data_IF_722583482850
#
_entry.id   IF_722583482850
#
_cell.length_a   1.000
_cell.length_b   1.000
_cell.length_c   1.000
_cell.angle_alpha   90.00
_cell.angle_beta   90.00
_cell.angle_gamma   90.00
#
_symmetry.space_group_name_H-M   'P 1'
#
loop_
_entity.id
_entity.type
_entity.pdbx_description
1 polymer ?
#
# COMPACT_ATOMS: atom_id res chain seq x y z
N UNK A 1 -8.87 -22.05 -16.25
CA UNK A 1 -8.21 -20.56 -15.85
C UNK A 1 -8.76 -19.58 -15.72
N UNK A 2 -9.10 -18.71 -14.87
CA UNK A 2 -9.19 -17.47 -15.06
C UNK A 2 -8.35 -16.22 -16.05
N UNK A 3 -8.62 -15.60 -17.14
CA UNK A 3 -7.66 -14.82 -18.34
C UNK A 3 -7.40 -13.25 -17.57
N UNK A 4 -6.64 -13.15 -16.85
CA UNK A 4 -6.09 -11.44 -16.25
C UNK A 4 -5.92 -11.13 -17.64
N UNK A 5 -6.55 -9.48 -17.64
CA UNK A 5 -6.46 -8.77 -18.40
C UNK A 5 -6.07 -7.41 -17.79
N UNK A 6 -5.04 -6.49 -18.51
CA UNK A 6 -4.36 -5.24 -18.16
C UNK A 6 -5.51 -4.32 -18.29
N UNK A 7 -5.79 -3.66 -17.19
CA UNK A 7 -6.69 -2.58 -16.71
C UNK A 7 -6.49 -1.14 -18.35
N UNK A 8 -7.71 -1.16 -18.52
CA UNK A 8 -7.27 -0.02 -19.83
C UNK A 8 -7.60 1.51 -18.27
N UNK A 9 -7.58 2.76 -19.49
CA UNK A 9 -7.90 3.93 -18.67
C UNK A 9 -9.54 3.97 -18.16
N UNK A 10 -10.01 3.06 -18.89
CA UNK A 10 -11.79 3.26 -18.58
C UNK A 10 -11.43 2.01 -16.93
N UNK A 11 -11.23 1.23 -17.21
CA UNK A 11 -11.44 0.33 -16.37
C UNK A 11 -10.51 0.91 -14.76
N UNK A 12 -9.34 1.62 -14.79
CA UNK A 12 -8.81 2.61 -13.99
C UNK A 12 -9.85 3.61 -13.13
N UNK A 13 -10.19 4.12 -14.07
CA UNK A 13 -11.09 5.33 -14.02
C UNK A 13 -12.32 4.87 -12.61
N UNK A 14 -13.01 3.71 -13.36
CA UNK A 14 -13.98 3.09 -12.94
C UNK A 14 -13.68 2.31 -11.53
N UNK A 15 -12.36 1.93 -11.27
CA UNK A 15 -12.17 1.33 -10.09
C UNK A 15 -11.52 2.36 -9.17
N UNK A 16 -11.08 3.05 -9.29
CA UNK A 16 -11.17 4.54 -8.64
C UNK A 16 -12.08 5.12 -7.83
N UNK A 17 -13.37 5.10 -8.50
CA UNK A 17 -14.83 5.78 -8.19
C UNK A 17 -14.93 4.23 -7.40
N UNK A 18 -15.22 3.34 -7.79
CA UNK A 18 -15.44 2.48 -6.10
C UNK A 18 -14.92 2.31 -5.19
N UNK A 19 -13.62 2.38 -5.14
CA UNK A 19 -13.12 2.78 -3.92
C UNK A 19 -13.17 4.11 -3.28
N UNK A 20 -13.67 4.98 -4.06
CA UNK A 20 -14.50 6.34 -3.33
C UNK A 20 -16.18 6.06 -3.00
N UNK A 21 -16.27 4.85 -3.30
CA UNK A 21 -17.92 5.30 -2.73
C UNK A 21 -17.77 4.03 -1.71
N UNK A 22 -17.16 3.12 -1.81
CA UNK A 22 -16.77 1.89 -0.71
C UNK A 22 -16.64 2.95 0.53
N UNK A 23 -15.65 3.58 0.36
CA UNK A 23 -15.36 4.58 1.24
C UNK A 23 -16.36 5.49 2.12
N UNK A 24 -17.04 6.40 1.21
CA UNK A 24 -18.12 7.07 1.88
C UNK A 24 -19.43 5.86 2.17
N UNK A 25 -19.60 4.57 1.88
CA UNK A 25 -20.41 3.86 2.47
C UNK A 25 -19.54 3.52 4.05
N UNK A 26 -18.75 3.72 4.45
CA UNK A 26 -17.95 3.51 5.63
C UNK A 26 -18.55 4.56 6.40
N UNK A 27 -17.96 5.82 6.12
CA UNK A 27 -18.22 6.94 6.46
C UNK A 27 -19.60 7.16 6.93
N UNK A 28 -20.60 6.92 6.27
CA UNK A 28 -22.11 6.83 6.24
C UNK A 28 -22.55 5.88 7.42
N UNK A 29 -21.94 4.62 7.41
CA UNK A 29 -21.86 3.38 8.52
C UNK A 29 -21.62 4.06 10.05
N UNK A 30 -21.10 4.65 10.05
CA UNK A 30 -20.56 5.30 11.57
C UNK A 30 -19.07 4.67 11.82
N UNK A 31 -17.90 4.47 10.60
CA UNK A 31 -16.80 4.16 10.88
C UNK A 31 -15.93 5.64 10.85
N UNK A 32 -15.12 5.69 11.64
CA UNK A 32 -13.81 6.73 11.68
C UNK A 32 -12.56 6.54 10.79
N UNK A 33 -12.44 5.49 10.46
CA UNK A 33 -11.38 5.26 9.47
C UNK A 33 -11.69 3.87 8.43
N UNK A 34 -10.62 3.96 7.20
CA UNK A 34 -10.71 3.11 6.35
C UNK A 34 -9.13 2.65 6.20
N UNK A 35 -8.68 1.18 5.81
CA UNK A 35 -7.27 1.26 5.06
C UNK A 35 -7.33 0.83 3.76
N UNK A 36 -6.57 1.53 2.96
CA UNK A 36 -6.40 1.38 1.70
C UNK A 36 -5.49 -0.04 1.83
N UNK A 37 -5.97 -0.73 0.85
CA UNK A 37 -4.73 -2.29 0.86
C UNK A 37 -4.15 -2.19 -0.34
N UNK A 38 -2.67 -1.35 -0.26
CA UNK A 38 -1.63 -1.13 -1.42
C UNK A 38 0.11 -2.24 -1.21
N UNK A 39 -0.10 -3.76 -0.32
CA UNK A 39 0.52 -4.10 -0.27
C UNK A 39 -0.05 -5.84 -0.95
N UNK A 40 1.28 -6.36 -0.24
CA UNK A 40 1.11 -8.38 -0.56
C UNK A 40 0.83 -8.85 -2.06
N UNK A 41 0.77 -7.65 -2.93
CA UNK A 41 0.65 -7.94 -4.29
C UNK A 41 -1.28 -8.16 -4.76
N UNK A 42 -1.51 -7.11 -3.55
CA UNK A 42 -2.83 -6.95 -4.15
C UNK A 42 -2.87 -5.77 -5.71
N UNK A 43 -4.43 -5.39 -5.74
CA UNK A 43 -4.02 -4.58 -7.22
C UNK A 43 -3.57 -3.26 -6.76
N UNK A 44 -3.70 -2.16 -5.69
CA UNK A 44 -2.80 -1.04 -5.64
C UNK A 44 -1.30 -1.61 -5.46
N UNK A 45 -0.77 -2.77 -4.93
CA UNK A 45 0.69 -3.02 -4.49
C UNK A 45 0.78 -3.37 -6.15
N UNK A 46 0.13 -3.98 -7.03
CA UNK A 46 0.56 -4.72 -8.02
C UNK A 46 0.50 -3.58 -8.82
N UNK A 47 0.34 -2.19 -9.59
CA UNK A 47 1.08 -0.61 -10.20
C UNK A 47 2.13 -0.28 -9.37
N UNK A 48 1.96 -0.19 -7.88
CA UNK A 48 3.23 0.37 -7.75
C UNK A 48 4.34 -0.48 -7.58
N UNK A 49 4.83 -2.14 -7.65
CA UNK A 49 5.61 -2.88 -8.04
C UNK A 49 5.83 -3.09 -9.32
N UNK A 50 7.18 -2.80 -9.52
CA UNK A 50 7.84 -3.06 -10.66
C UNK A 50 7.89 -4.67 -11.30
N UNK A 51 7.76 -5.45 -10.20
CA UNK A 51 7.89 -6.63 -10.84
C UNK A 51 6.74 -7.43 -11.35
N UNK A 52 5.45 -6.35 -11.05
CA UNK A 52 4.11 -6.86 -11.58
C UNK A 52 3.61 -5.85 -12.64
N UNK A 53 4.13 -4.38 -12.72
CA UNK A 53 3.66 -3.19 -13.42
C UNK A 53 4.72 -3.60 -14.39
N UNK A 54 4.29 -3.96 -16.01
CA UNK A 54 5.20 -4.10 -16.66
C UNK A 54 4.59 -2.93 -17.67
N UNK A 55 3.69 -1.89 -17.61
CA UNK A 55 3.12 -0.94 -18.72
C UNK A 55 4.26 -0.08 -19.17
N UNK A 56 4.00 0.21 -20.08
CA UNK A 56 4.78 1.30 -21.03
C UNK A 56 4.46 2.73 -20.94
N UNK A 57 2.79 3.03 -20.44
CA UNK A 57 2.30 4.10 -20.61
C UNK A 57 2.54 5.20 -19.24
N UNK A 58 1.51 6.15 -18.66
CA UNK A 58 1.54 7.17 -17.84
C UNK A 58 1.59 5.90 -16.08
N UNK A 59 0.75 4.87 -16.75
CA UNK A 59 0.86 4.11 -15.14
C UNK A 59 2.39 3.57 -15.44
N UNK A 60 3.26 3.05 -15.84
CA UNK A 60 4.19 2.01 -15.82
C UNK A 60 5.81 2.82 -15.70
N UNK A 61 6.70 2.09 -15.61
CA UNK A 61 8.01 2.24 -15.75
C UNK A 61 8.10 3.19 -14.57
N UNK A 62 7.90 4.34 -14.39
CA UNK A 62 9.29 5.18 -13.01
C UNK A 62 8.14 4.91 -11.53
N UNK A 63 8.91 4.82 -11.21
CA UNK A 63 8.22 5.20 -9.39
C UNK A 63 7.21 5.78 -9.51
N UNK A 64 6.93 7.15 -10.08
CA UNK A 64 5.71 8.36 -10.21
C UNK A 64 4.81 8.34 -10.57
N UNK A 65 5.15 6.94 -11.84
CA UNK A 65 4.21 6.68 -12.70
C UNK A 65 3.31 5.31 -12.43
N UNK A 66 3.97 4.82 -11.83
CA UNK A 66 3.81 3.33 -11.30
C UNK A 66 2.40 3.88 -9.98
N UNK A 67 3.36 4.48 -8.84
CA UNK A 67 2.72 5.63 -7.95
C UNK A 67 1.06 5.96 -8.29
N UNK A 68 1.14 6.65 -9.76
CA UNK A 68 -0.37 7.09 -10.31
C UNK A 68 -1.87 7.12 -9.73
N UNK A 69 -1.56 5.35 -9.81
CA UNK A 69 -2.86 4.85 -9.61
C UNK A 69 -3.52 5.07 -8.15
N UNK A 70 -2.40 4.79 -7.33
CA UNK A 70 -2.20 4.60 -5.98
C UNK A 70 -3.34 5.88 -5.52
N UNK A 71 -2.13 6.89 -6.06
CA UNK A 71 -2.22 8.34 -5.52
C UNK A 71 -3.68 9.02 -6.34
N UNK A 72 -4.42 8.32 -7.17
CA UNK A 72 -5.70 8.72 -7.41
C UNK A 72 -7.08 8.08 -6.85
N UNK A 73 -6.20 6.92 -6.37
CA UNK A 73 -7.48 6.24 -5.33
C UNK A 73 -7.50 6.99 -4.35
N UNK A 74 -6.48 7.42 -3.46
CA UNK A 74 -6.09 8.12 -1.80
C UNK A 74 -7.14 9.69 -2.67
N UNK A 75 -6.61 10.13 -3.38
CA UNK A 75 -7.52 11.34 -3.53
C UNK A 75 -8.53 11.41 -3.67
N UNK A 76 -9.35 10.54 -4.20
CA UNK A 76 -10.86 10.06 -4.59
C UNK A 76 -11.44 9.71 -3.22
N UNK A 77 -10.55 8.63 -2.66
CA UNK A 77 -11.31 8.24 -1.19
C UNK A 77 -11.56 9.79 -0.16
N UNK A 78 -9.98 10.66 0.02
CA UNK A 78 -10.24 11.95 0.73
C UNK A 78 -11.22 12.86 0.30
N UNK A 79 -11.28 12.81 -1.16
CA UNK A 79 -12.56 13.42 -1.56
C UNK A 79 -13.95 13.16 -0.94
N UNK A 80 -14.35 11.56 -0.75
CA UNK A 80 -15.35 11.39 -1.12
C UNK A 80 -15.80 11.58 0.81
N UNK A 81 -14.86 11.62 1.55
CA UNK A 81 -14.98 10.77 3.08
C UNK A 81 -14.30 12.54 3.96
N UNK A 82 -13.90 13.24 2.91
CA UNK A 82 -13.49 14.37 3.81
C UNK A 82 -12.27 14.00 4.80
N UNK A 83 -11.69 15.63 5.44
CA UNK A 83 -10.95 15.61 6.51
C UNK A 83 -11.23 15.35 7.45
N UNK A 84 -11.96 15.02 8.62
CA UNK A 84 -12.46 14.40 9.64
C UNK A 84 -12.51 12.82 9.00
N UNK A 85 -12.57 12.18 8.55
CA UNK A 85 -12.44 10.47 8.03
C UNK A 85 -11.10 10.11 8.03
N UNK A 86 -10.34 8.77 8.61
CA UNK A 86 -9.03 8.75 8.78
C UNK A 86 -8.55 7.79 7.82
N UNK A 87 -7.39 7.94 6.98
CA UNK A 87 -7.05 7.07 5.66
C UNK A 87 -5.67 6.84 6.16
N UNK A 88 -5.89 5.45 6.96
CA UNK A 88 -4.34 4.35 6.46
C UNK A 88 -3.76 3.53 5.07
N UNK A 89 -2.92 3.86 5.00
CA UNK A 89 -2.25 3.10 3.75
C UNK A 89 -1.53 2.18 4.23
N UNK A 90 -1.71 0.84 3.85
CA UNK A 90 -1.03 -0.40 4.02
C UNK A 90 -0.05 -0.52 2.86
N UNK A 91 0.89 -0.30 2.94
CA UNK A 91 2.05 -0.86 1.98
C UNK A 91 2.98 -2.04 2.49
N UNK A 92 3.82 -2.51 1.57
CA UNK A 92 5.05 -3.75 1.50
C UNK A 92 5.88 -2.95 1.59
N UNK A 93 6.85 -2.62 2.68
CA UNK A 93 8.15 -2.09 2.85
C UNK A 93 9.18 -2.28 2.27
N UNK A 94 8.96 -4.22 1.77
CA UNK A 94 9.75 -4.86 0.68
C UNK A 94 8.95 -6.21 0.35
N UNK A 95 9.32 -6.56 -1.05
CA UNK A 95 8.12 -7.55 -1.36
C UNK A 95 9.18 -8.60 -1.09
N UNK A 96 10.31 -8.74 -1.28
CA UNK A 96 11.38 -9.84 -1.07
C UNK A 96 11.40 -10.57 -2.23
N UNK A 97 11.30 -10.03 -3.50
CA UNK A 97 11.31 -10.58 -4.63
C UNK A 97 12.30 -9.70 -5.33
N UNK A 98 13.11 -10.82 -6.64
CA UNK A 98 13.69 -10.46 -7.60
C UNK A 98 12.66 -9.09 -8.17
N UNK A 99 13.52 -7.99 -9.13
CA UNK A 99 12.64 -6.89 -9.42
C UNK A 99 11.33 -6.02 -8.22
N UNK A 100 11.08 -6.87 -7.31
CA UNK A 100 9.99 -6.22 -6.61
C UNK A 100 10.18 -4.96 -5.50
N UNK A 101 8.90 -4.21 -5.37
CA UNK A 101 9.39 -2.74 -4.42
C UNK A 101 10.32 -3.33 -3.16
N UNK A 102 11.44 -1.78 -3.51
CA UNK A 102 12.16 -2.05 -2.60
C UNK A 102 11.92 -1.18 -1.51
N UNK A 103 12.80 -1.93 -0.12
CA UNK A 103 12.33 -0.18 1.22
C UNK A 103 12.98 1.22 0.60
N UNK A 104 13.88 1.48 -0.28
CA UNK A 104 13.69 2.90 -0.38
C UNK A 104 12.80 3.61 -1.70
N UNK A 105 12.48 2.74 -1.99
CA UNK A 105 11.33 2.74 -3.47
C UNK A 105 9.77 3.28 -2.33
N UNK A 106 9.83 2.27 -1.50
CA UNK A 106 8.58 2.54 -0.35
C UNK A 106 8.79 4.02 0.28
N UNK A 107 9.99 3.81 1.13
CA UNK A 107 9.84 5.15 1.65
C UNK A 107 9.62 6.50 0.66
N UNK A 108 10.30 6.54 -0.60
CA UNK A 108 9.95 7.18 -1.30
C UNK A 108 8.38 7.51 -2.09
N UNK A 109 7.78 6.43 -1.89
CA UNK A 109 6.29 6.57 -2.42
C UNK A 109 5.53 6.90 -1.18
N UNK A 110 5.94 6.77 0.30
CA UNK A 110 5.04 7.45 1.29
C UNK A 110 5.46 8.55 1.58
N UNK A 111 6.29 8.98 1.10
CA UNK A 111 6.70 10.58 0.74
C UNK A 111 5.96 11.21 -0.27
N UNK A 112 5.49 10.50 -1.17
CA UNK A 112 4.46 10.91 -1.87
C UNK A 112 2.97 11.45 -1.55
N UNK A 113 2.73 10.43 -0.63
CA UNK A 113 1.53 10.48 -0.37
C UNK A 113 1.14 10.92 1.38
N UNK A 114 2.37 11.49 2.01
CA UNK A 114 2.59 11.62 3.51
C UNK A 114 1.20 12.45 3.66
N UNK A 115 1.36 13.34 2.80
CA UNK A 115 0.14 15.22 2.61
C UNK A 115 -1.50 14.47 2.64
N UNK A 116 -1.70 13.49 1.93
CA UNK A 116 -3.06 12.65 1.93
C UNK A 116 -3.78 12.05 2.44
N UNK A 117 -2.87 10.84 3.70
CA UNK A 117 -3.54 10.04 4.40
C UNK A 117 -3.01 10.58 5.78
N UNK A 118 -3.46 9.57 6.88
CA UNK A 118 -3.54 10.01 7.72
C UNK A 118 -2.64 9.35 9.02
N UNK A 119 -2.14 8.26 8.63
CA UNK A 119 -1.07 7.31 8.79
C UNK A 119 -0.61 6.31 7.55
N UNK A 120 0.40 5.84 8.15
CA UNK A 120 0.75 4.56 6.66
C UNK A 120 1.08 3.27 7.89
N UNK A 121 0.57 2.04 7.09
CA UNK A 121 1.22 0.85 7.69
C UNK A 121 1.84 0.06 7.12
N UNK A 122 3.00 0.02 7.57
CA UNK A 122 4.11 -0.81 6.93
C UNK A 122 4.24 -2.36 7.13
N UNK A 123 3.97 -3.06 6.42
CA UNK A 123 4.42 -4.76 6.45
C UNK A 123 5.52 -5.01 5.57
N UNK A 124 5.16 -6.02 4.99
CA UNK A 124 6.32 -7.04 3.93
C UNK A 124 6.27 -7.79 3.37
N UNK A 125 6.22 -8.08 2.19
CA UNK A 125 6.57 -10.09 1.57
C UNK A 125 5.55 -9.20 0.53
N UNK A 126 4.69 -10.44 -0.58
CA UNK A 126 3.67 -11.27 -1.23
C UNK A 126 2.87 -12.14 -0.74
N UNK A 127 1.53 -11.90 -0.93
CA UNK A 127 0.20 -12.80 -0.36
C UNK A 127 0.98 -14.46 -1.68
N UNK A 128 1.68 -15.15 -1.61
CA UNK A 128 2.62 -15.54 -1.88
C UNK A 128 3.53 -16.79 -1.65
N UNK A 129 3.63 -18.00 -2.01
CA UNK A 129 5.01 -19.30 -1.66
C UNK A 129 6.11 -18.68 -2.47
N UNK A 130 7.32 -18.47 -2.22
CA UNK A 130 7.80 -18.00 -0.45
C UNK A 130 7.36 -16.84 0.55
N UNK A 131 7.20 -16.06 -0.05
CA UNK A 131 6.63 -14.66 0.24
C UNK A 131 6.08 -14.28 1.34
N UNK A 132 4.90 -14.87 1.26
CA UNK A 132 3.72 -14.76 2.31
C UNK A 132 4.17 -15.33 3.88
N UNK A 133 5.04 -16.53 3.93
CA UNK A 133 6.00 -16.19 5.48
C UNK A 133 6.39 -15.19 6.18
N UNK A 134 6.77 -13.50 5.15
CA UNK A 134 6.77 -12.56 5.81
C UNK A 134 5.75 -11.75 6.17
N UNK A 135 4.52 -12.00 5.18
CA UNK A 135 3.18 -10.79 5.49
C UNK A 135 2.50 -11.62 6.50
N UNK A 136 2.71 -12.80 6.73
CA UNK A 136 2.24 -13.26 8.40
C UNK A 136 3.22 -14.27 8.95
N UNK A 137 3.92 -13.21 9.60
CA UNK A 137 5.28 -13.91 10.18
C UNK A 137 4.78 -14.90 11.72
N UNK A 138 5.61 -16.13 11.49
CA UNK A 138 4.92 -17.43 11.81
C UNK A 138 5.98 -17.38 13.42
N UNK A 139 6.07 -18.66 14.03
CA UNK A 139 7.03 -18.86 15.10
C UNK A 139 8.17 -18.95 14.59
N UNK A 140 8.51 -19.49 13.19
CA UNK A 140 9.88 -19.53 12.99
C UNK A 140 10.89 -18.60 12.37
N UNK A 141 10.06 -16.95 12.30
CA UNK A 141 10.76 -16.04 11.74
C UNK A 141 10.82 -15.55 13.51
N UNK A 142 11.93 -14.56 13.21
CA UNK A 142 12.13 -13.60 14.23
C UNK A 142 11.34 -12.43 14.58
N UNK A 143 11.01 -12.20 16.08
CA UNK A 143 9.83 -11.61 16.59
C UNK A 143 10.06 -9.87 15.91
N UNK A 144 9.34 -9.43 15.40
CA UNK A 144 9.71 -8.11 14.83
C UNK A 144 10.31 -7.87 13.53
N UNK A 145 10.29 -9.30 13.04
CA UNK A 145 11.24 -8.99 11.68
C UNK A 145 11.24 -7.86 10.29
N UNK A 146 9.57 -7.22 10.47
CA UNK A 146 9.15 -6.39 9.56
C UNK A 146 9.21 -4.89 10.45
N UNK A 147 9.82 -4.57 11.59
CA UNK A 147 9.87 -3.69 11.78
C UNK A 147 11.43 -2.60 11.32
N UNK A 148 11.64 -3.37 10.63
CA UNK A 148 13.00 -2.33 10.35
C UNK A 148 12.68 -1.79 8.91
N UNK A 149 10.94 -2.27 8.40
CA UNK A 149 10.49 -1.37 7.11
C UNK A 149 10.08 -0.13 7.83
N UNK A 150 9.03 -0.57 8.63
CA UNK A 150 8.57 0.67 9.44
C UNK A 150 9.58 1.85 9.80
N UNK A 151 10.75 0.93 10.56
CA UNK A 151 11.73 2.16 11.15
C UNK A 151 12.28 2.87 9.87
N UNK A 152 12.70 2.20 8.79
CA UNK A 152 12.83 3.04 7.60
C UNK A 152 12.13 3.97 6.98
N UNK A 153 11.06 3.73 7.28
CA UNK A 153 9.95 4.72 7.01
C UNK A 153 10.01 5.97 7.79
N UNK A 154 10.07 5.83 8.99
CA UNK A 154 9.97 6.79 10.52
C UNK A 154 11.32 7.34 10.41
N UNK A 155 12.17 6.97 10.08
CA UNK A 155 13.78 7.62 9.84
C UNK A 155 13.28 8.51 8.82
N UNK A 156 13.01 8.60 7.41
CA UNK A 156 13.17 9.21 7.03
C UNK A 156 12.43 11.01 6.85
N UNK A 157 12.09 10.89 7.82
CA UNK A 157 11.77 12.23 8.77
C UNK A 157 9.91 12.23 7.73
N UNK A 158 9.07 11.18 7.74
CA UNK A 158 7.84 11.25 7.14
C UNK A 158 7.12 12.07 8.82
N UNK A 159 6.36 12.33 8.57
CA UNK A 159 5.40 13.49 9.82
C UNK A 159 4.25 12.56 10.48
N UNK A 160 3.81 11.72 9.55
CA UNK A 160 2.63 10.90 9.89
C UNK A 160 2.69 9.98 10.50
N UNK A 161 1.68 9.07 11.39
CA UNK A 161 2.03 8.01 12.34
C UNK A 161 2.44 6.79 10.97
N UNK A 162 3.30 6.11 12.17
CA UNK A 162 3.54 4.83 11.05
C UNK A 162 3.67 3.82 12.10
N UNK A 163 2.90 2.81 11.30
CA UNK A 163 2.40 1.52 12.39
C UNK A 163 3.38 0.38 11.52
N UNK A 164 4.21 -0.54 12.86
CA UNK A 164 4.71 -1.50 12.24
C UNK A 164 4.02 -2.95 12.40
N UNK A 165 4.49 -3.86 11.63
CA UNK A 165 3.24 -5.33 11.50
C UNK A 165 4.07 -6.10 11.57
N UNK A 166 4.15 -7.60 11.92
CA UNK A 166 4.78 -8.39 11.54
C UNK A 166 5.31 -9.04 12.97
N UNK A 167 4.60 -9.84 13.61
CA UNK A 167 5.58 -11.09 14.39
C UNK A 167 5.61 -9.95 16.17
N UNK A 168 5.11 -8.97 16.00
CA UNK A 168 5.50 -8.52 17.43
C UNK A 168 4.86 -8.48 18.38
N UNK A 169 5.31 -9.04 19.42
CA UNK A 169 4.92 -9.59 20.49
C UNK A 169 5.30 -9.37 21.82
N UNK A 170 5.87 -7.95 21.91
CA UNK A 170 6.77 -7.04 23.23
C UNK A 170 6.30 -5.57 22.30
N UNK A 171 6.34 -4.43 23.24
CA UNK A 171 6.32 -3.42 23.11
C UNK A 171 7.65 -2.45 23.02
N UNK A 172 8.70 -3.32 23.37
CA UNK A 172 10.14 -3.03 23.03
C UNK A 172 10.78 -3.14 21.60
#
# INVERSE_FOLDING_TARGET
GCTVLEMDEDMIAHTVECYAKAAAVLKRAGWDMCILHGAHGWLLGQFLSPAYNHRTDRFGGSLENRARFPIMVIEAVRKAVGPDFLIDYRVSGEEMQENGLTVDECVAFVKMIEDKIDMVHVSAGLDRMPQAIITHPNTYLPNGCNVKYAEAVKKSGVKIPVTAIGGINTPE
#
